data_IF_412990437941
#
_entry.id   IF_412990437941
#
_cell.length_a   1.000
_cell.length_b   1.000
_cell.length_c   1.000
_cell.angle_alpha   90.00
_cell.angle_beta   90.00
_cell.angle_gamma   90.00
#
_symmetry.space_group_name_H-M   'P 1'
#
loop_
_entity.id
_entity.type
_entity.pdbx_description
1 polymer ?
#
# COMPACT_ATOMS: atom_id res chain seq x y z
N UNK A 1 51.98 -30.70 8.03
CA UNK A 1 50.33 -31.33 7.50
C UNK A 1 49.29 -30.31 8.03
N UNK A 2 48.08 -29.65 7.31
CA UNK A 2 47.38 -28.86 7.83
C UNK A 2 46.52 -28.97 6.18
N UNK A 3 45.82 -29.92 6.43
CA UNK A 3 44.36 -30.07 5.26
C UNK A 3 42.99 -30.27 5.18
N UNK A 4 42.52 -28.92 5.67
CA UNK A 4 40.81 -28.57 5.32
C UNK A 4 40.89 -27.38 5.24
N UNK A 5 40.50 -26.47 4.19
CA UNK A 5 39.06 -25.75 4.13
C UNK A 5 39.15 -25.66 2.65
N UNK A 6 37.44 -25.30 1.82
CA UNK A 6 37.01 -25.35 0.92
C UNK A 6 37.84 -24.19 -0.49
N UNK A 7 38.71 -24.57 -1.58
CA UNK A 7 38.30 -23.36 -2.47
C UNK A 7 37.51 -24.25 -3.73
N UNK A 8 36.53 -23.64 -3.73
CA UNK A 8 36.22 -22.20 -4.41
C UNK A 8 35.75 -22.31 -6.38
N UNK A 9 34.43 -21.73 -6.21
CA UNK A 9 33.94 -20.83 -7.61
C UNK A 9 34.10 -21.79 -8.93
N UNK A 10 32.86 -22.33 -9.19
CA UNK A 10 32.56 -21.84 -10.34
C UNK A 10 33.44 -22.94 -11.88
N UNK A 11 32.58 -24.14 -11.92
CA UNK A 11 32.90 -25.04 -13.32
C UNK A 11 31.30 -24.90 -13.80
N UNK A 12 31.28 -23.26 -15.07
CA UNK A 12 30.78 -23.87 -15.96
C UNK A 12 31.18 -24.74 -16.87
N UNK A 13 30.32 -25.68 -17.54
CA UNK A 13 30.98 -26.74 -18.67
C UNK A 13 29.92 -25.93 -19.77
N UNK A 14 30.48 -25.78 -20.78
CA UNK A 14 29.94 -25.17 -21.73
C UNK A 14 29.23 -25.86 -22.56
N UNK A 15 27.89 -26.05 -23.00
CA UNK A 15 27.63 -26.72 -24.23
C UNK A 15 28.54 -27.83 -25.03
N UNK A 16 27.71 -28.96 -25.49
CA UNK A 16 28.41 -30.14 -26.64
C UNK A 16 27.77 -31.44 -26.33
N UNK A 17 26.81 -31.88 -27.12
CA UNK A 17 26.26 -33.14 -27.31
C UNK A 17 25.09 -33.98 -27.24
N UNK A 18 24.42 -33.85 -26.21
CA UNK A 18 22.79 -34.05 -25.95
C UNK A 18 21.72 -33.52 -25.66
N UNK A 19 21.01 -32.74 -26.61
CA UNK A 19 19.97 -32.19 -26.76
C UNK A 19 19.84 -32.16 -28.33
N UNK A 20 19.60 -33.74 -29.11
CA UNK A 20 19.74 -33.63 -30.54
C UNK A 20 18.23 -34.34 -30.58
N UNK A 21 17.74 -34.89 -30.00
CA UNK A 21 16.52 -36.03 -29.61
C UNK A 21 15.35 -35.51 -28.29
N UNK A 22 14.69 -34.46 -28.96
CA UNK A 22 13.54 -33.35 -28.70
C UNK A 22 12.65 -32.89 -29.32
N UNK A 23 12.63 -33.49 -30.85
CA UNK A 23 12.16 -32.92 -31.99
C UNK A 23 10.90 -34.49 -32.39
N UNK A 24 10.19 -34.51 -31.40
CA UNK A 24 8.65 -35.11 -31.83
C UNK A 24 8.03 -34.84 -30.76
N UNK A 25 7.01 -34.50 -30.84
CA UNK A 25 5.31 -34.45 -29.62
C UNK A 25 5.18 -33.05 -28.88
N UNK A 26 5.36 -31.90 -29.38
CA UNK A 26 4.79 -31.06 -30.42
C UNK A 26 3.64 -30.65 -29.27
N UNK A 27 2.88 -31.61 -28.62
CA UNK A 27 1.52 -31.30 -28.22
C UNK A 27 1.58 -30.23 -26.27
N UNK A 28 2.98 -30.96 -25.64
CA UNK A 28 3.23 -29.83 -24.43
C UNK A 28 3.26 -28.79 -24.03
N UNK A 29 3.82 -27.73 -25.33
CA UNK A 29 3.41 -26.51 -25.23
C UNK A 29 2.44 -25.44 -24.73
N UNK A 30 1.25 -26.56 -25.46
CA UNK A 30 0.28 -25.20 -25.12
C UNK A 30 -0.52 -25.30 -23.57
N UNK A 31 -0.17 -25.91 -22.54
CA UNK A 31 -0.61 -26.75 -21.20
C UNK A 31 0.14 -26.02 -20.54
N UNK A 32 0.85 -25.15 -20.30
CA UNK A 32 1.73 -24.18 -19.21
C UNK A 32 1.14 -22.82 -18.77
N UNK A 33 0.87 -22.25 -19.88
CA UNK A 33 0.14 -20.66 -20.01
C UNK A 33 -1.48 -20.70 -19.71
N UNK A 34 -1.67 -21.80 -18.70
CA UNK A 34 -3.10 -21.41 -17.62
C UNK A 34 -2.18 -21.42 -16.36
N UNK A 35 -1.08 -21.32 -15.99
CA UNK A 35 -1.24 -20.54 -14.70
C UNK A 35 -1.16 -19.83 -14.32
N UNK A 36 -2.50 -18.86 -14.08
CA UNK A 36 -3.82 -18.26 -14.26
C UNK A 36 -2.51 -17.22 -13.39
N UNK A 37 -2.83 -15.28 -14.13
CA UNK A 37 -2.36 -14.59 -13.08
C UNK A 37 -3.70 -14.65 -11.53
N UNK A 38 -2.64 -15.13 -10.59
CA UNK A 38 -3.38 -15.07 -9.63
C UNK A 38 -3.52 -13.63 -9.53
N UNK A 39 -4.34 -13.20 -9.15
CA UNK A 39 -4.80 -11.69 -8.35
C UNK A 39 -3.81 -11.27 -7.87
N UNK A 40 -2.91 -10.58 -7.45
CA UNK A 40 -2.38 -10.26 -6.07
C UNK A 40 -3.51 -10.38 -5.32
N UNK A 41 -3.10 -11.03 -4.47
CA UNK A 41 -3.98 -11.29 -3.09
C UNK A 41 -3.49 -9.93 -2.16
N UNK A 42 -4.12 -8.77 -2.63
CA UNK A 42 -4.29 -7.57 -1.65
C UNK A 42 -4.53 -8.00 -0.24
N UNK A 43 -3.08 -8.25 0.62
CA UNK A 43 -2.96 -8.64 1.60
C UNK A 43 -4.36 -7.52 2.59
N UNK A 44 -5.49 -8.34 2.96
CA UNK A 44 -6.48 -7.66 4.22
C UNK A 44 -5.44 -6.40 4.53
N UNK A 45 -5.86 -5.48 4.12
CA UNK A 45 -5.58 -3.95 4.99
C UNK A 45 -4.78 -4.65 6.65
N UNK A 46 -3.43 -5.20 6.96
CA UNK A 46 -2.94 -5.13 7.81
C UNK A 46 -3.35 -4.00 8.94
N UNK A 47 -3.65 -3.97 10.10
CA UNK A 47 -4.03 -2.99 10.86
C UNK A 47 -2.54 -2.22 11.06
N UNK A 48 -1.78 -2.07 10.12
CA UNK A 48 -0.39 -1.53 10.69
C UNK A 48 -0.99 0.01 9.37
N UNK A 49 -1.72 -0.19 8.42
CA UNK A 49 -1.68 0.45 6.91
C UNK A 49 -1.30 2.21 7.52
N UNK A 50 0.06 2.67 7.34
CA UNK A 50 0.34 3.94 8.13
C UNK A 50 -0.18 4.80 7.44
N UNK A 51 -0.94 4.84 6.10
CA UNK A 51 -1.65 6.36 5.44
C UNK A 51 -2.74 6.39 5.58
N UNK A 52 -3.24 5.41 7.12
CA UNK A 52 -4.92 5.25 7.82
C UNK A 52 -4.68 5.70 9.06
N UNK A 53 -3.54 6.07 9.29
CA UNK A 53 -3.24 6.40 10.97
C UNK A 53 -3.64 8.44 11.26
N UNK A 54 -3.85 8.51 11.65
CA UNK A 54 -4.65 9.65 12.96
C UNK A 54 -3.23 11.07 12.29
N UNK A 55 -1.70 10.80 13.20
CA UNK A 55 -0.86 11.79 12.53
C UNK A 55 -0.91 12.08 10.66
N UNK A 56 -0.97 10.74 10.24
CA UNK A 56 -1.02 10.60 8.69
C UNK A 56 -1.58 11.63 8.03
N UNK A 57 -3.13 11.82 8.40
CA UNK A 57 -4.17 12.24 7.93
C UNK A 57 -3.56 14.02 8.36
N UNK A 58 -3.33 14.17 9.61
CA UNK A 58 -3.17 15.46 10.17
C UNK A 58 -2.30 16.14 9.27
N UNK A 59 -0.88 15.48 9.20
CA UNK A 59 -0.03 15.47 7.47
C UNK A 59 -1.41 16.51 6.34
N UNK A 60 -1.87 15.42 5.68
CA UNK A 60 -2.64 15.80 4.52
C UNK A 60 -3.66 16.85 4.36
N UNK A 61 -3.85 17.37 5.73
CA UNK A 61 -4.50 18.44 5.94
C UNK A 61 -3.65 19.94 6.37
N UNK A 62 -2.15 19.38 6.03
CA UNK A 62 -1.49 20.67 5.68
C UNK A 62 -0.95 20.88 4.48
N UNK A 63 -1.18 20.18 3.29
CA UNK A 63 -0.25 20.11 2.01
C UNK A 63 -1.49 21.16 1.80
N UNK A 64 -0.79 21.47 0.66
CA UNK A 64 -1.37 22.81 -0.85
C UNK A 64 -2.91 22.31 -1.38
N UNK A 65 -2.81 20.98 -1.00
CA UNK A 65 -3.92 20.32 -2.51
C UNK A 65 -5.44 20.41 -1.62
N UNK A 66 -6.27 21.09 -2.04
CA UNK A 66 -7.83 20.66 -1.32
C UNK A 66 -8.19 19.59 -1.44
N UNK A 67 -8.34 18.91 -2.80
CA UNK A 67 -8.20 17.46 -2.23
C UNK A 67 -8.25 16.85 -1.42
N UNK A 68 -6.71 17.00 -1.10
CA UNK A 68 -5.99 15.97 0.02
C UNK A 68 -6.65 16.14 1.35
N UNK A 69 -7.19 17.20 1.69
CA UNK A 69 -7.64 17.91 2.73
C UNK A 69 -9.20 17.71 2.86
N UNK A 70 -9.57 17.45 2.03
CA UNK A 70 -11.20 16.99 2.08
C UNK A 70 -10.80 15.49 1.92
N UNK A 71 -10.08 14.82 1.48
CA UNK A 71 -10.01 13.48 1.52
C UNK A 71 -9.55 13.07 3.30
N UNK A 72 -8.28 13.87 3.86
CA UNK A 72 -8.03 13.67 5.28
C UNK A 72 -8.98 13.74 6.67
N UNK A 73 -9.99 14.93 6.15
CA UNK A 73 -10.79 15.04 7.08
C UNK A 73 -11.84 14.44 7.08
N UNK A 74 -12.54 13.78 5.54
CA UNK A 74 -13.11 13.10 5.51
C UNK A 74 -12.77 11.58 6.52
N UNK A 75 -11.39 11.28 6.00
CA UNK A 75 -10.97 10.27 6.81
C UNK A 75 -11.04 9.99 8.85
N UNK A 76 -10.35 11.20 8.81
CA UNK A 76 -10.36 11.56 10.48
C UNK A 76 -11.92 11.21 11.11
N UNK A 77 -13.22 12.33 10.00
CA UNK A 77 -14.48 12.02 10.66
C UNK A 77 -14.66 10.05 10.55
N UNK A 78 -14.29 9.47 9.60
CA UNK A 78 -14.63 8.21 9.51
C UNK A 78 -14.25 7.05 11.10
N UNK A 79 -13.21 7.85 11.62
CA UNK A 79 -12.54 7.21 12.27
C UNK A 79 -12.81 7.43 13.94
N UNK A 80 -14.14 8.45 13.68
CA UNK A 80 -14.46 9.10 14.94
C UNK A 80 -13.67 9.26 16.14
N UNK A 81 -14.22 9.39 17.22
CA UNK A 81 -13.33 9.56 18.45
C UNK A 81 -11.67 9.26 18.22
N UNK A 82 -11.74 8.10 17.79
CA UNK A 82 -10.07 7.58 17.69
C UNK A 82 -9.30 9.17 17.50
N UNK A 83 -9.97 9.81 16.43
CA UNK A 83 -9.47 10.99 15.75
C UNK A 83 -9.67 12.53 16.70
N UNK A 84 -9.82 12.80 17.81
CA UNK A 84 -9.68 13.34 18.71
C UNK A 84 -8.27 14.42 18.33
N UNK A 85 -7.34 13.87 18.51
CA UNK A 85 -6.10 14.57 18.05
C UNK A 85 -5.77 15.45 16.94
N UNK A 86 -7.03 15.23 16.20
CA UNK A 86 -7.31 15.88 14.97
C UNK A 86 -7.85 17.45 15.09
N UNK A 87 -8.80 17.42 16.34
CA UNK A 87 -9.59 18.44 16.64
C UNK A 87 -9.57 19.90 15.97
N UNK A 88 -8.44 20.09 16.93
CA UNK A 88 -7.64 21.72 16.68
C UNK A 88 -7.29 22.03 15.18
N UNK A 89 -6.91 20.70 14.35
CA UNK A 89 -6.80 21.20 13.08
C UNK A 89 -7.87 21.05 12.02
N UNK A 90 -9.11 20.52 12.76
CA UNK A 90 -10.01 20.65 11.59
C UNK A 90 -10.53 21.64 12.17
N UNK A 91 -10.44 22.38 12.90
CA UNK A 91 -10.85 23.96 13.40
C UNK A 91 -10.45 24.71 12.86
N UNK A 92 -9.57 24.69 13.07
CA UNK A 92 -8.18 25.72 11.65
C UNK A 92 -9.11 25.28 10.26
N UNK A 93 -9.25 24.21 9.55
CA UNK A 93 -9.99 23.79 8.35
C UNK A 93 -10.97 24.43 8.28
N UNK A 94 -12.25 24.25 9.19
CA UNK A 94 -13.47 24.71 9.35
C UNK A 94 -14.06 26.41 9.01
N UNK A 95 -12.93 27.18 9.53
CA UNK A 95 -12.46 28.38 9.50
C UNK A 95 -11.97 28.65 7.63
N UNK A 96 -11.95 28.16 6.61
CA UNK A 96 -11.67 28.64 5.47
C UNK A 96 -12.37 28.64 4.69
N UNK A 97 -12.14 29.88 4.02
CA UNK A 97 -13.28 30.48 2.85
C UNK A 97 -13.62 29.60 1.49
N UNK A 98 -12.95 28.20 1.66
CA UNK A 98 -13.85 27.26 0.47
C UNK A 98 -14.85 26.59 1.29
N UNK A 99 -15.71 26.61 1.26
CA UNK A 99 -17.40 25.85 1.04
C UNK A 99 -17.00 24.67 1.29
N UNK A 100 -16.56 23.93 0.66
CA UNK A 100 -15.97 22.37 0.46
C UNK A 100 -15.21 21.73 1.61
N UNK A 101 -14.54 22.54 1.98
CA UNK A 101 -13.35 22.50 2.91
C UNK A 101 -13.74 23.05 4.69
N UNK A 102 -14.33 23.62 4.22
CA UNK A 102 -15.35 24.67 5.47
C UNK A 102 -16.55 23.52 6.12
N UNK A 103 -16.98 22.79 4.77
CA UNK A 103 -18.27 22.03 5.20
C UNK A 103 -17.70 20.32 5.65
N UNK A 104 -16.46 20.18 5.16
CA UNK A 104 -15.58 18.50 5.16
C UNK A 104 -15.36 18.50 6.29
N UNK A 105 -14.53 19.57 6.62
CA UNK A 105 -14.09 19.66 8.75
C UNK A 105 -14.94 19.58 9.40
N UNK A 106 -16.33 20.50 8.79
CA UNK A 106 -17.39 20.71 10.51
C UNK A 106 -17.79 18.92 10.51
N UNK A 107 -18.32 18.29 9.35
CA UNK A 107 -18.69 16.91 9.22
C UNK A 107 -17.93 15.89 10.16
N UNK A 108 -16.54 16.05 9.67
CA UNK A 108 -15.77 15.87 11.12
C UNK A 108 -15.32 15.77 12.03
N UNK A 109 -16.00 17.00 12.65
CA UNK A 109 -15.67 17.24 13.48
C UNK A 109 -16.95 16.51 14.68
N UNK A 110 -17.75 16.78 13.92
CA UNK A 110 -19.57 16.08 14.39
C UNK A 110 -19.05 14.63 14.66
N UNK A 111 -19.08 14.22 13.37
CA UNK A 111 -18.24 12.48 13.91
C UNK A 111 -17.68 12.35 14.92
N UNK A 112 -16.34 13.35 15.29
CA UNK A 112 -15.43 12.92 16.34
C UNK A 112 -16.10 13.18 17.32
N UNK A 113 -16.82 14.24 18.09
CA UNK A 113 -17.46 14.68 18.96
C UNK A 113 -18.79 13.57 19.57
N UNK A 114 -19.36 13.23 18.58
CA UNK A 114 -20.76 12.57 18.98
C UNK A 114 -21.04 11.16 19.20
N UNK A 115 -19.77 10.29 19.26
CA UNK A 115 -19.47 9.25 19.45
C UNK A 115 -18.52 8.91 20.56
N UNK A 116 -19.00 9.09 22.02
CA UNK A 116 -18.79 8.78 23.15
C UNK A 116 -17.89 7.21 23.28
#
# INVERSE_FOLDING_TARGET
MNSMHAADRRRWKPLRRLTLLTALAGCALVFVASLGCGKPEVPAADADAPWLDVESQRQLLRQNDVRLKILAANNLGRMGPAAAPAITDLERLAKSEDAKLSAAAESALEKIRTEP
#
